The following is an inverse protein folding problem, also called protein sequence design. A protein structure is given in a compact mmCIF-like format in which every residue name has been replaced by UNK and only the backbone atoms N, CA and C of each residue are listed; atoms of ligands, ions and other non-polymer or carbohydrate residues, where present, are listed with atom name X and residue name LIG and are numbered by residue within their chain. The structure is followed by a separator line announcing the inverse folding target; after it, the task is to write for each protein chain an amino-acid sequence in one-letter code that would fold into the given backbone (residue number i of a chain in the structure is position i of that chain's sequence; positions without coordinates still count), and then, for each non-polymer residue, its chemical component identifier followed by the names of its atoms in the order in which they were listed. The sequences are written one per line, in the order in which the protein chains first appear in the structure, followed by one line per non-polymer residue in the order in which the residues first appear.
data_IF_831171561321
#
_entry.id   IF_831171561321
#
_cell.length_a   1.000
_cell.length_b   1.000
_cell.length_c   1.000
_cell.angle_alpha   90.00
_cell.angle_beta   90.00
_cell.angle_gamma   90.00
#
_symmetry.space_group_name_H-M   'P 1'
#
loop_
_entity.id
_entity.type
_entity.pdbx_description
1 polymer ?
#
# COMPACT_ATOMS: atom_id res chain seq x y z
N UNK A 1 -21.78 3.13 10.27
CA UNK A 1 -21.30 2.20 11.44
C UNK A 1 -20.10 1.71 11.45
N UNK A 2 -18.96 2.42 11.51
CA UNK A 2 -17.43 1.85 11.52
C UNK A 2 -17.69 1.40 12.72
N UNK A 3 -17.79 0.15 13.00
CA UNK A 3 -16.87 -0.44 14.70
C UNK A 3 -15.56 -0.52 14.60
N UNK A 4 -15.21 -0.45 16.50
CA UNK A 4 -14.01 0.14 16.29
C UNK A 4 -12.59 -0.68 15.60
N UNK A 5 -13.34 -2.05 15.46
CA UNK A 5 -12.70 -3.54 15.22
C UNK A 5 -12.34 -3.26 13.54
N UNK A 6 -13.40 -2.37 12.41
CA UNK A 6 -13.26 -2.52 11.19
C UNK A 6 -12.03 -1.70 11.17
N UNK A 7 -12.11 -0.78 11.78
CA UNK A 7 -10.98 0.60 11.81
C UNK A 7 -9.23 -0.31 11.80
N UNK A 8 -9.10 -1.01 12.80
CA UNK A 8 -7.67 -1.29 13.01
C UNK A 8 -7.87 -2.64 11.77
N UNK A 9 -8.72 -3.30 11.18
CA UNK A 9 -8.41 -4.11 10.05
C UNK A 9 -8.51 -3.36 8.72
N UNK A 10 -8.69 -2.14 8.70
CA UNK A 10 -8.48 -1.54 7.30
C UNK A 10 -7.00 -0.84 7.16
N UNK A 11 -6.58 -0.55 8.56
CA UNK A 11 -5.49 0.12 9.04
C UNK A 11 -4.12 -1.29 8.44
N UNK A 12 -4.41 -2.52 8.66
CA UNK A 12 -3.74 -3.66 8.69
C UNK A 12 -3.74 -3.50 6.61
N UNK A 13 -5.17 -3.78 5.83
CA UNK A 13 -4.81 -3.58 4.82
C UNK A 13 -4.19 -2.16 3.74
N UNK A 14 -4.16 -1.12 4.57
CA UNK A 14 -3.64 -0.19 4.10
C UNK A 14 -2.07 -0.08 3.97
N UNK A 15 -1.82 -0.36 5.46
CA UNK A 15 -0.13 -1.00 5.31
C UNK A 15 0.27 -1.91 4.14
N UNK A 16 -0.24 -2.66 4.18
CA UNK A 16 -0.29 -4.09 2.96
C UNK A 16 0.12 -3.37 1.70
N UNK A 17 -1.37 -2.58 1.64
CA UNK A 17 -1.08 -2.32 -0.03
C UNK A 17 -0.28 -1.10 -0.08
N UNK A 18 0.12 -0.59 0.75
CA UNK A 18 1.72 0.68 0.93
C UNK A 18 2.86 -0.52 0.72
N UNK A 19 2.77 -1.30 1.49
CA UNK A 19 4.39 -2.48 1.32
C UNK A 19 3.73 -2.52 -0.44
N UNK A 20 3.18 -3.66 -0.86
CA UNK A 20 2.72 -4.03 -2.17
C UNK A 20 3.20 -2.83 -3.46
N UNK A 21 2.92 -1.67 -3.16
CA UNK A 21 3.12 -0.64 -3.88
C UNK A 21 4.80 -0.39 -4.33
N UNK A 22 5.53 0.03 -1.96
CA UNK A 22 6.91 0.17 -2.29
C UNK A 22 7.58 -1.09 -2.76
N UNK A 23 7.11 -2.32 -2.83
CA UNK A 23 8.30 -3.73 -3.00
C UNK A 23 8.06 -3.46 -5.09
N UNK A 24 7.52 -2.34 -5.63
CA UNK A 24 7.32 -2.27 -7.15
C UNK A 24 8.52 -1.28 -7.45
N UNK A 25 8.85 -1.24 -8.80
CA UNK A 25 9.18 0.02 -9.32
C UNK A 25 8.69 0.94 -9.34
N UNK A 26 9.16 2.21 -8.96
CA UNK A 26 8.56 3.56 -9.29
C UNK A 26 8.27 3.94 -10.33
N UNK A 27 7.45 4.39 -10.63
CA UNK A 27 6.98 4.90 -12.20
C UNK A 27 7.51 6.80 -12.37
N UNK A 28 8.51 6.39 -13.46
CA UNK A 28 9.33 7.23 -13.96
C UNK A 28 8.40 8.56 -14.88
N UNK A 29 7.69 9.16 -13.39
CA UNK A 29 6.76 10.12 -13.83
C UNK A 29 7.18 11.44 -13.67
N UNK A 30 6.81 12.57 -14.26
CA UNK A 30 6.71 13.76 -13.94
C UNK A 30 5.23 14.81 -13.44
N UNK A 31 5.41 14.21 -12.32
CA UNK A 31 4.11 14.49 -11.96
C UNK A 31 4.28 16.06 -11.36
N UNK A 32 2.87 16.82 -11.24
CA UNK A 32 2.92 18.49 -10.65
C UNK A 32 2.39 18.27 -9.78
N UNK A 33 3.25 18.95 -9.25
CA UNK A 33 3.17 19.18 -7.44
C UNK A 33 2.55 20.40 -7.03
N UNK A 34 1.28 20.36 -5.99
CA UNK A 34 0.33 21.29 -5.85
C UNK A 34 0.63 20.66 -4.28
N UNK A 35 -0.23 21.99 -3.50
CA UNK A 35 -0.40 22.02 -2.20
C UNK A 35 -1.64 21.64 -1.84
N UNK A 36 -2.12 21.24 -0.47
CA UNK A 36 -3.48 20.88 -0.07
C UNK A 36 -4.34 21.59 -0.47
N UNK A 37 -4.25 23.41 -0.62
CA UNK A 37 -4.86 24.24 -1.09
C UNK A 37 -5.82 24.59 -2.26
N UNK A 38 -4.52 24.10 -2.94
CA UNK A 38 -4.55 23.90 -4.81
C UNK A 38 -5.41 22.78 -4.90
N UNK A 39 -5.18 21.75 -4.34
CA UNK A 39 -5.93 20.57 -4.75
C UNK A 39 -7.41 21.01 -4.20
N UNK A 40 -7.58 21.36 -3.11
CA UNK A 40 -8.69 21.26 -2.73
C UNK A 40 -9.61 22.70 -3.58
N UNK A 41 -9.45 23.78 -4.08
CA UNK A 41 -10.04 24.19 -5.06
C UNK A 41 -9.74 23.60 -6.62
N UNK A 42 -9.18 22.72 -6.87
CA UNK A 42 -9.69 21.87 -7.78
C UNK A 42 -10.80 20.96 -7.95
N UNK A 43 -10.81 20.21 -6.67
CA UNK A 43 -11.76 19.66 -6.25
C UNK A 43 -13.24 20.16 -6.26
N UNK A 44 -13.21 21.52 -5.85
CA UNK A 44 -14.15 22.23 -5.48
C UNK A 44 -15.27 23.25 -6.97
N UNK A 45 -14.00 23.15 -7.95
CA UNK A 45 -14.06 23.63 -9.41
C UNK A 45 -14.47 22.66 -10.29
N UNK A 46 -14.05 21.75 -10.07
CA UNK A 46 -14.51 20.37 -11.26
C UNK A 46 -15.99 20.14 -11.23
N UNK A 47 -16.50 19.95 -12.31
CA UNK A 47 -17.81 19.48 -12.35
C UNK A 47 -17.81 17.74 -12.73
N UNK A 48 -18.96 17.28 -12.22
CA UNK A 48 -19.26 15.81 -11.84
C UNK A 48 -19.04 14.90 -13.44
N UNK A 49 -17.89 14.09 -13.51
CA UNK A 49 -18.09 13.70 -14.65
C UNK A 49 -16.60 13.87 -15.71
N UNK A 50 -15.67 14.47 -14.74
CA UNK A 50 -14.47 15.11 -15.52
C UNK A 50 -13.29 13.91 -15.90
N UNK A 51 -13.70 12.87 -15.25
CA UNK A 51 -13.06 11.60 -15.66
C UNK A 51 -11.88 11.70 -14.16
N UNK A 52 -11.35 12.42 -13.09
CA UNK A 52 -11.21 12.25 -12.46
C UNK A 52 -10.69 11.03 -10.97
N UNK A 53 -9.44 10.39 -11.00
CA UNK A 53 -9.99 9.96 -9.48
C UNK A 53 -8.84 10.72 -8.76
N UNK A 54 -9.55 10.69 -6.85
CA UNK A 54 -8.80 10.95 -6.21
C UNK A 54 -8.24 9.82 -5.54
N UNK A 55 -6.77 10.05 -5.02
CA UNK A 55 -6.22 8.73 -4.26
C UNK A 55 -5.74 9.23 -2.53
N UNK A 56 -6.37 8.84 -1.57
CA UNK A 56 -5.50 8.83 -0.32
C UNK A 56 -4.84 7.86 0.11
N UNK A 57 -3.27 8.13 0.65
CA UNK A 57 -2.80 7.05 1.52
C UNK A 57 -3.42 6.51 2.83
N UNK A 58 -4.27 7.19 3.39
CA UNK A 58 -4.69 7.09 4.96
C UNK A 58 -6.63 6.92 4.90
N UNK A 59 -7.00 6.62 5.62
CA UNK A 59 -8.16 6.82 5.71
C UNK A 59 -8.69 8.19 6.24
N UNK A 60 -7.28 8.46 7.52
CA UNK A 60 -7.62 10.09 8.49
C UNK A 60 -7.58 11.28 7.14
N UNK A 61 -7.21 11.02 5.83
CA UNK A 61 -7.43 12.07 4.67
C UNK A 61 -8.81 11.89 3.91
N UNK A 62 -9.17 10.47 3.61
CA UNK A 62 -10.47 10.33 3.27
C UNK A 62 -11.25 10.93 4.46
N UNK A 63 -11.36 11.16 5.33
CA UNK A 63 -12.49 11.57 6.48
C UNK A 63 -12.56 12.92 6.28
N UNK A 64 -11.75 13.73 5.96
CA UNK A 64 -11.39 15.45 5.58
C UNK A 64 -12.65 15.53 4.19
N UNK A 65 -12.75 14.69 3.51
CA UNK A 65 -13.39 14.60 2.45
C UNK A 65 -15.07 14.16 2.83
N UNK A 66 -15.23 13.74 3.85
CA UNK A 66 -16.49 12.53 4.16
C UNK A 66 -17.82 13.28 3.89
N UNK A 67 -17.59 14.69 3.78
CA UNK A 67 -19.39 15.44 3.39
C UNK A 67 -18.88 15.77 1.93
N UNK A 68 -17.81 15.90 1.22
CA UNK A 68 -17.78 16.21 -0.09
C UNK A 68 -18.63 15.15 -0.78
N UNK A 69 -19.52 15.95 -2.34
CA UNK A 69 -20.33 15.20 -3.17
C UNK A 69 -19.62 14.29 -3.76
N UNK A 70 -18.74 13.40 -3.53
CA UNK A 70 -17.09 12.45 -4.32
C UNK A 70 -17.82 11.38 -3.11
N UNK A 71 -18.06 10.16 -4.68
CA UNK A 71 -18.08 9.09 -4.18
C UNK A 71 -17.06 8.22 -3.68
N UNK A 72 -17.70 7.24 -2.57
CA UNK A 72 -16.09 6.17 -2.08
C UNK A 72 -16.23 4.65 -3.05
N UNK A 73 -14.81 4.87 -3.56
CA UNK A 73 -15.19 3.51 -4.03
C UNK A 73 -14.31 2.39 -3.16
N UNK A 74 -14.17 0.96 -3.50
CA UNK A 74 -13.99 0.16 -2.17
C UNK A 74 -12.58 0.59 -2.03
N UNK A 75 -12.00 0.25 -0.71
CA UNK A 75 -10.79 0.39 -0.39
C UNK A 75 -9.78 -0.42 -1.30
N UNK A 76 -10.36 -1.74 -1.63
CA UNK A 76 -9.58 -2.26 -2.64
C UNK A 76 -9.38 -2.88 -3.86
N UNK A 77 -10.81 -2.32 -4.39
CA UNK A 77 -11.27 -2.44 -5.60
C UNK A 77 -12.00 -1.08 -6.51
N UNK A 78 -11.49 -0.34 -7.63
CA UNK A 78 -12.58 0.15 -8.63
C UNK A 78 -13.33 -0.61 -8.97
N UNK A 79 -14.69 -0.80 -8.55
CA UNK A 79 -15.81 -0.78 -9.36
C UNK A 79 -15.75 -0.23 -10.75
N UNK A 80 -15.97 -0.82 -11.97
CA UNK A 80 -16.10 -0.83 -12.68
C UNK A 80 -16.66 0.59 -13.33
N UNK A 81 -18.36 1.10 -12.31
CA UNK A 81 -19.17 1.22 -12.59
C UNK A 81 -19.65 2.94 -12.69
N UNK A 82 -18.54 3.43 -11.58
CA UNK A 82 -18.43 4.88 -11.07
C UNK A 82 -17.64 5.78 -12.00
N UNK A 83 -16.98 6.66 -12.98
CA UNK A 83 -15.95 7.30 -13.35
C UNK A 83 -16.26 8.18 -13.27
N UNK A 84 -17.62 8.88 -12.07
CA UNK A 84 -17.16 10.26 -12.12
C UNK A 84 -16.84 10.73 -10.03
N UNK A 85 -15.95 11.25 -10.03
CA UNK A 85 -15.43 11.71 -8.38
C UNK A 85 -15.35 10.85 -7.36
N UNK A 86 -14.66 9.82 -7.94
CA UNK A 86 -14.18 8.64 -6.59
C UNK A 86 -12.80 9.01 -6.43
N UNK A 87 -12.90 8.72 -4.46
CA UNK A 87 -11.76 9.12 -3.85
C UNK A 87 -11.37 7.54 -3.58
N UNK A 88 -10.79 6.41 -3.79
CA UNK A 88 -10.15 5.70 -3.51
C UNK A 88 -9.09 5.41 -2.53
N UNK A 89 -9.20 4.94 -1.92
CA UNK A 89 -8.05 4.68 -0.10
C UNK A 89 -7.23 3.61 -0.63
N UNK A 90 -5.61 3.97 -0.07
CA UNK A 90 -4.29 2.90 -0.66
C UNK A 90 -4.88 2.03 -1.49
N UNK A 91 -5.07 2.38 -2.95
CA UNK A 91 -5.24 1.55 -3.79
C UNK A 91 -4.06 0.17 -3.95
N UNK A 92 -4.74 -0.94 -4.20
CA UNK A 92 -3.46 -2.12 -4.89
C UNK A 92 -2.88 -1.76 -5.96
N UNK A 93 -1.79 -2.07 -5.94
CA UNK A 93 -0.89 -1.59 -7.59
C UNK A 93 -1.50 -2.64 -8.46
N UNK A 94 -2.73 -3.67 -8.07
CA UNK A 94 -3.15 -4.04 -9.82
C UNK A 94 -4.04 -3.26 -10.03
N UNK A 95 -4.54 -1.66 -9.33
CA UNK A 95 -5.73 -1.35 -9.56
C UNK A 95 -6.31 -0.70 -10.87
N UNK A 96 -7.30 -1.07 -11.61
CA UNK A 96 -7.25 -0.50 -12.96
C UNK A 96 -7.32 1.18 -13.01
N UNK A 97 -6.82 2.07 -13.59
CA UNK A 97 -7.31 3.65 -13.70
C UNK A 97 -7.11 3.71 -14.86
N UNK A 98 -8.04 2.88 -15.66
CA UNK A 98 -7.46 3.24 -17.11
C UNK A 98 -9.12 4.04 -17.25
N UNK A 99 -9.88 3.99 -16.92
CA UNK A 99 -11.36 4.99 -16.80
C UNK A 99 -10.86 6.22 -16.75
N UNK A 100 -9.74 6.44 -15.78
CA UNK A 100 -9.61 8.45 -15.47
C UNK A 100 -8.65 8.72 -16.29
N UNK A 101 -8.83 9.88 -16.89
CA UNK A 101 -7.79 10.66 -17.37
C UNK A 101 -6.82 11.78 -16.41
N UNK A 102 -7.06 11.99 -15.51
CA UNK A 102 -6.42 12.40 -14.25
C UNK A 102 -6.09 11.90 -13.03
N UNK A 103 -5.32 11.56 -12.02
CA UNK A 103 -5.22 10.99 -10.92
C UNK A 103 -4.60 12.01 -10.04
N UNK A 104 -5.13 12.16 -8.77
CA UNK A 104 -4.56 13.25 -7.64
C UNK A 104 -5.17 12.67 -6.47
N UNK A 105 -2.96 12.59 -6.13
CA UNK A 105 -2.96 12.00 -4.80
C UNK A 105 -3.24 13.41 -3.86
N UNK A 106 -4.41 13.18 -2.73
CA UNK A 106 -4.16 13.42 -1.81
C UNK A 106 -3.61 14.03 -0.87
N UNK A 107 -2.54 12.72 -0.49
CA UNK A 107 -1.25 12.70 0.14
C UNK A 107 -0.15 12.40 -1.07
N UNK A 108 0.99 13.11 -0.39
CA UNK A 108 2.33 12.50 -1.11
C UNK A 108 2.09 11.01 -0.70
N UNK A 109 2.67 10.13 -1.93
CA UNK A 109 2.69 8.80 -2.14
C UNK A 109 4.25 8.03 -1.74
N UNK A 110 4.50 7.10 -1.06
CA UNK A 110 5.73 6.60 -0.95
C UNK A 110 6.26 6.65 -2.28
N UNK A 111 5.70 5.38 -2.89
CA UNK A 111 5.67 5.33 -4.90
C UNK A 111 4.14 5.86 -5.59
N UNK A 112 4.23 5.82 -6.49
CA UNK A 112 3.69 5.66 -7.43
C UNK A 112 3.73 4.16 -8.41
N UNK A 113 2.39 3.69 -8.21
CA UNK A 113 2.61 2.53 -9.79
C UNK A 113 2.70 2.89 -10.75
N UNK A 114 3.87 2.62 -11.91
CA UNK A 114 3.70 2.42 -12.91
C UNK A 114 2.62 2.11 -13.77
N UNK A 115 1.38 0.88 -14.01
CA UNK A 115 1.21 0.45 -14.68
C UNK A 115 -0.48 1.71 -14.98
N UNK A 116 -0.57 1.93 -13.11
CA UNK A 116 -1.53 2.61 -13.42
C UNK A 116 -1.73 4.04 -13.55
N UNK A 117 -0.70 4.75 -14.10
CA UNK A 117 -0.16 6.21 -14.74
C UNK A 117 -0.34 6.38 -15.81
N UNK A 118 0.36 5.67 -16.68
CA UNK A 118 0.78 5.52 -17.69
C UNK A 118 -0.24 6.50 -18.95
N UNK A 119 0.63 7.84 -19.26
CA UNK A 119 -0.07 8.63 -20.41
C UNK A 119 -1.10 9.35 -19.56
N UNK A 120 -1.29 9.50 -18.47
CA UNK A 120 -2.58 10.09 -17.32
C UNK A 120 -1.96 11.62 -16.89
N UNK A 121 -2.25 12.42 -16.66
CA UNK A 121 -2.33 13.74 -15.90
C UNK A 121 -2.10 13.34 -14.41
N UNK A 122 -1.05 13.21 -13.84
CA UNK A 122 -0.83 12.89 -12.36
C UNK A 122 -0.40 14.36 -11.30
N UNK A 123 -0.89 14.38 -10.75
CA UNK A 123 -0.99 15.34 -9.64
C UNK A 123 -0.89 14.83 -8.19
N UNK A 124 0.12 15.23 -7.58
CA UNK A 124 0.72 14.73 -6.16
C UNK A 124 0.25 15.99 -5.09
N UNK A 125 -0.26 16.00 -4.29
CA UNK A 125 -0.40 16.96 -2.83
C UNK A 125 1.29 16.34 -2.57
N UNK A 126 1.94 17.89 -2.09
CA UNK A 126 3.18 17.82 -1.68
C UNK A 126 3.22 19.05 -0.24
N UNK A 127 2.41 18.86 0.55
CA UNK A 127 2.63 19.28 1.86
C UNK A 127 1.65 18.55 3.24
N UNK A 128 1.42 17.37 2.22
CA UNK A 128 0.69 16.35 3.31
C UNK A 128 1.66 14.38 3.05
N UNK A 129 1.54 14.36 3.99
CA UNK A 129 2.38 13.14 4.57
C UNK A 129 1.69 12.08 3.88
N UNK A 130 2.09 11.31 3.42
CA UNK A 130 0.93 9.44 2.96
C UNK A 130 1.87 8.83 3.65
N UNK A 131 3.34 8.48 3.83
CA UNK A 131 3.61 7.30 4.06
C UNK A 131 3.43 6.82 6.02
N UNK A 132 2.81 7.35 6.52
CA UNK A 132 2.06 7.10 8.00
C UNK A 132 2.01 5.66 7.84
N UNK A 133 1.01 4.62 6.79
CA UNK A 133 0.99 3.15 6.86
C UNK A 133 2.34 2.23 7.27
N UNK A 134 2.96 2.90 6.33
CA UNK A 134 5.12 2.53 6.46
C UNK A 134 5.52 2.81 7.60
N UNK A 135 5.55 3.75 8.42
CA UNK A 135 6.08 4.15 9.35
C UNK A 135 4.98 3.50 10.11
N UNK A 136 4.13 2.74 10.67
CA UNK A 136 3.70 1.95 11.26
C UNK A 136 4.26 0.50 11.51
N UNK A 137 5.17 0.21 10.48
CA UNK A 137 5.70 -1.17 10.31
C UNK A 137 6.72 -1.44 11.57
N UNK A 138 6.82 -2.31 12.14
CA UNK A 138 8.28 -2.49 13.03
C UNK A 138 9.08 -2.94 12.38
N UNK A 139 10.35 -1.84 11.60
CA UNK A 139 11.78 -1.77 11.01
C UNK A 139 12.78 -3.09 11.82
N UNK A 140 12.48 -3.22 13.09
CA UNK A 140 13.52 -3.23 14.23
C UNK A 140 13.99 -4.95 13.79
N UNK A 141 15.51 -5.11 13.97
CA UNK A 141 15.72 -6.53 13.90
C UNK A 141 14.83 -7.76 14.90
N UNK A 142 14.30 -7.23 16.02
CA UNK A 142 14.03 -7.78 16.79
C UNK A 142 12.21 -8.49 16.21
N UNK A 143 11.92 -7.36 16.24
CA UNK A 143 10.32 -7.62 15.18
C UNK A 143 10.62 -8.47 14.18
N UNK A 144 11.75 -8.00 12.91
CA UNK A 144 11.36 -8.88 11.85
C UNK A 144 12.25 -10.65 12.38
N UNK A 145 13.01 -10.58 13.66
CA UNK A 145 13.38 -12.01 14.20
C UNK A 145 12.48 -12.66 14.13
N UNK A 146 11.12 -11.93 15.19
CA UNK A 146 9.71 -12.91 15.96
C UNK A 146 8.89 -13.57 14.68
N UNK A 147 9.31 -12.40 13.48
CA UNK A 147 8.07 -13.21 12.19
C UNK A 147 8.41 -14.25 11.68
N UNK A 148 10.08 -14.45 11.21
CA UNK A 148 10.84 -15.17 10.65
C UNK A 148 10.88 -16.59 11.95
N UNK A 149 11.21 -16.40 13.37
CA UNK A 149 11.23 -17.43 13.81
C UNK A 149 9.74 -18.00 13.83
N UNK A 150 8.59 -17.64 13.67
CA UNK A 150 7.22 -18.24 13.96
C UNK A 150 7.30 -19.00 12.33
N UNK A 151 7.16 -18.53 11.07
CA UNK A 151 7.37 -18.57 9.88
C UNK A 151 8.74 -19.90 9.91
N UNK A 152 9.67 -20.03 10.54
CA UNK A 152 10.12 -21.01 10.82
C UNK A 152 10.14 -22.46 11.09
N UNK A 153 9.18 -22.12 12.11
CA UNK A 153 8.55 -23.15 13.01
C UNK A 153 7.48 -23.98 12.63
N UNK A 154 6.57 -22.98 11.97
CA UNK A 154 5.30 -23.24 10.84
C UNK A 154 4.90 -23.39 9.63
N UNK A 155 6.43 -23.33 8.69
CA UNK A 155 6.55 -23.37 7.44
C UNK A 155 5.93 -24.60 6.49
N UNK A 156 5.52 -25.91 6.97
CA UNK A 156 4.83 -27.00 6.87
C UNK A 156 2.92 -26.85 7.31
N UNK A 157 3.30 -25.96 7.73
CA UNK A 157 1.52 -25.58 7.89
C UNK A 157 1.02 -24.72 7.48
N UNK A 158 1.81 -23.13 6.38
CA UNK A 158 1.35 -22.79 5.92
C UNK A 158 1.48 -22.67 4.40
N UNK A 159 -0.03 -22.27 3.95
CA UNK A 159 -0.21 -22.14 2.35
C UNK A 159 -0.30 -21.44 1.74
N UNK A 160 0.37 -20.87 0.50
CA UNK A 160 0.10 -19.56 -0.06
C UNK A 160 1.68 -19.68 -1.29
N UNK A 161 0.94 -19.18 -2.61
CA UNK A 161 1.98 -19.05 -3.67
C UNK A 161 2.54 -17.98 -3.99
N UNK A 162 2.33 -16.74 -2.71
CA UNK A 162 2.68 -15.53 -2.76
C UNK A 162 2.87 -15.45 -1.14
N UNK A 163 3.64 -14.30 -1.06
CA UNK A 163 3.55 -13.63 0.24
C UNK A 163 2.25 -12.51 0.61
N UNK A 164 1.65 -12.18 -0.78
CA UNK A 164 0.50 -11.79 -0.60
C UNK A 164 -0.73 -12.29 -0.52
N UNK A 165 -0.73 -13.87 -0.67
CA UNK A 165 -1.67 -15.23 -0.06
C UNK A 165 -1.42 -15.20 1.15
N UNK A 166 0.00 -15.73 1.63
CA UNK A 166 0.40 -15.91 3.12
C UNK A 166 -0.27 -14.87 3.71
N UNK A 167 -0.27 -13.46 3.93
CA UNK A 167 -0.29 -12.38 4.38
C UNK A 167 -1.98 -12.20 4.76
N UNK A 168 -2.30 -12.28 3.47
CA UNK A 168 -3.83 -12.33 3.60
C UNK A 168 -4.62 -13.77 3.99
N UNK A 169 -4.49 -14.97 3.88
CA UNK A 169 -5.19 -15.82 4.09
C UNK A 169 -5.32 -16.39 5.11
N UNK A 170 -3.79 -16.77 5.47
CA UNK A 170 -3.41 -17.31 6.57
C UNK A 170 -3.98 -16.72 8.08
N UNK A 171 -4.10 -17.55 9.01
CA UNK A 171 -4.68 -16.83 10.14
C UNK A 171 -3.57 -17.04 11.08
N UNK A 172 -2.66 -15.97 10.76
CA UNK A 172 -1.06 -15.70 11.42
C UNK A 172 -0.82 -14.57 12.73
N UNK A 173 -0.20 -15.21 13.70
CA UNK A 173 -0.38 -13.75 14.81
C UNK A 173 0.40 -12.36 14.61
N UNK A 174 0.04 -12.16 13.31
CA UNK A 174 0.53 -10.75 12.95
C UNK A 174 -0.51 -9.90 11.83
N UNK A 175 -0.16 -8.46 12.40
CA UNK A 175 -1.00 -7.70 11.23
C UNK A 175 -0.25 -8.14 9.94
N UNK A 176 -1.66 -7.92 8.99
CA UNK A 176 -1.42 -7.87 7.16
C UNK A 176 -0.41 -7.42 6.77
N UNK A 177 0.09 -5.98 7.26
CA UNK A 177 1.17 -5.04 6.53
C UNK A 177 2.38 -5.36 7.19
N UNK A 178 2.66 -5.90 8.28
CA UNK A 178 3.57 -6.06 9.01
C UNK A 178 4.05 -7.48 8.44
N UNK A 179 3.51 -8.41 8.45
CA UNK A 179 3.49 -9.58 7.88
C UNK A 179 3.98 -9.71 6.13
N UNK A 180 3.14 -9.09 5.37
CA UNK A 180 3.62 -8.68 3.99
C UNK A 180 5.11 -7.99 4.05
N UNK A 181 5.67 -6.75 4.75
CA UNK A 181 6.74 -6.18 4.64
C UNK A 181 7.38 -7.19 5.09
N UNK A 182 7.64 -8.46 6.18
CA UNK A 182 8.79 -9.28 6.70
C UNK A 182 8.81 -10.35 5.59
N UNK A 183 7.86 -10.61 4.68
CA UNK A 183 7.93 -11.97 3.83
C UNK A 183 8.37 -11.40 2.62
N UNK A 184 8.20 -10.09 2.42
CA UNK A 184 8.62 -9.40 0.88
C UNK A 184 10.15 -9.30 1.33
N UNK A 185 10.68 -8.88 2.33
CA UNK A 185 12.18 -8.52 3.16
C UNK A 185 12.78 -10.01 2.96
N UNK A 186 12.16 -10.73 3.37
CA UNK A 186 12.94 -12.43 3.76
C UNK A 186 13.01 -13.07 2.40
N UNK A 187 12.10 -12.92 1.05
CA UNK A 187 12.30 -13.25 -0.06
C UNK A 187 13.32 -12.62 -1.17
N UNK A 188 13.66 -11.16 -0.81
CA UNK A 188 14.95 -10.24 -1.38
C UNK A 188 15.90 -10.84 -0.76
N UNK A 189 15.74 -11.20 0.44
CA UNK A 189 16.67 -11.86 0.91
C UNK A 189 17.52 -13.26 1.00
N UNK A 190 16.98 -14.34 -0.29
CA UNK A 190 16.76 -15.46 -0.52
C UNK A 190 16.42 -16.36 1.48
N UNK A 191 16.00 -15.80 1.97
CA UNK A 191 15.53 -16.15 3.44
C UNK A 191 14.34 -17.61 3.27
N UNK A 192 13.34 -17.00 2.77
CA UNK A 192 12.16 -17.55 1.83
C UNK A 192 12.11 -18.03 0.42
N UNK A 193 11.53 -18.42 0.14
CA UNK A 193 10.17 -18.64 -1.18
C UNK A 193 9.10 -19.80 -0.98
N UNK A 194 8.63 -19.72 -1.88
CA UNK A 194 7.51 -20.28 -2.28
C UNK A 194 7.38 -21.51 -3.42
N UNK A 195 7.46 -21.95 -3.08
CA UNK A 195 7.34 -23.79 -3.86
C UNK A 195 6.19 -24.38 -4.00
N UNK A 196 5.01 -25.04 -4.97
CA UNK A 196 4.19 -25.54 -4.59
C UNK A 196 3.08 -25.19 -3.72
N UNK A 197 3.05 -24.11 -3.84
CA UNK A 197 1.81 -23.26 -2.60
C UNK A 197 1.98 -23.39 -1.12
N UNK A 198 3.36 -23.71 -0.95
CA UNK A 198 3.54 -23.67 0.41
C UNK A 198 4.74 -22.98 0.37
N UNK A 199 5.16 -22.56 2.09
CA UNK A 199 6.02 -21.70 2.08
C UNK A 199 7.46 -22.25 2.39
N UNK A 200 8.53 -22.22 2.02
CA UNK A 200 9.79 -23.05 2.64
C UNK A 200 10.89 -21.59 3.16
N UNK A 201 11.53 -22.10 4.55
CA UNK A 201 12.17 -21.10 4.88
C UNK A 201 13.58 -21.71 4.84
N UNK A 202 14.85 -20.73 4.35
CA UNK A 202 15.82 -21.31 4.31
C UNK A 202 16.39 -21.17 5.94
N UNK A 203 17.27 -21.95 6.86
CA UNK A 203 17.24 -21.73 7.93
C UNK A 203 19.06 -21.36 7.75
N UNK A 204 20.29 -20.79 8.69
CA UNK A 204 21.33 -20.81 8.45
C UNK A 204 21.77 -19.95 7.71
N UNK A 205 20.96 -18.81 7.00
CA UNK A 205 21.54 -18.19 5.86
C UNK A 205 21.73 -17.08 6.80
N UNK A 206 23.27 -16.64 6.06
CA UNK A 206 23.89 -15.34 6.99
C UNK A 206 23.32 -13.75 5.88
N UNK A 207 22.51 -12.81 6.27
CA UNK A 207 22.35 -11.58 5.63
C UNK A 207 22.55 -10.41 6.46
N UNK A 208 22.85 -9.36 6.10
CA UNK A 208 22.08 -8.05 6.84
C UNK A 208 20.76 -7.87 5.80
N UNK A 209 20.14 -7.31 6.51
CA UNK A 209 19.08 -6.78 6.42
C UNK A 209 19.02 -5.23 5.60
N UNK A 210 19.75 -4.53 5.65
CA UNK A 210 20.06 -3.79 4.52
C UNK A 210 20.65 -3.72 3.29
N UNK A 211 20.96 -5.46 3.00
CA UNK A 211 20.86 -5.71 1.14
C UNK A 211 19.09 -6.04 0.61
N UNK A 212 17.99 -5.80 1.64
CA UNK A 212 16.88 -5.25 1.23
C UNK A 212 17.06 -4.09 0.79
N UNK A 213 16.51 -3.85 -0.69
CA UNK A 213 16.28 -2.43 -0.93
C UNK A 213 14.98 -1.86 -0.30
N UNK A 214 13.48 -2.88 -0.40
CA UNK A 214 12.02 -2.64 0.44
C UNK A 214 12.55 -2.14 1.90
N UNK A 215 13.71 -3.13 2.75
CA UNK A 215 13.84 -2.94 3.95
C UNK A 215 14.42 -1.86 4.74
N UNK A 216 15.68 -1.17 3.14
CA UNK A 216 16.27 0.02 3.37
C UNK A 216 15.38 1.30 3.21
N UNK A 217 14.29 1.19 2.01
CA UNK A 217 13.93 1.95 2.14
C UNK A 217 12.92 2.76 2.94
N UNK A 218 12.16 1.44 3.59
CA UNK A 218 11.05 2.02 4.78
C UNK A 218 11.69 2.11 5.92
N UNK A 219 12.84 1.82 6.44
CA UNK A 219 13.49 2.02 7.36
C UNK A 219 14.08 3.22 7.81
N UNK A 220 13.81 3.59 6.15
CA UNK A 220 14.60 5.29 6.64
C UNK A 220 13.39 6.36 6.43
N UNK A 221 12.28 5.76 6.67
CA UNK A 221 10.73 6.29 6.78
C UNK A 221 10.30 6.78 8.27
N UNK A 222 11.15 5.90 9.12
CA UNK A 222 10.86 5.51 10.75
C UNK A 222 12.35 6.26 11.32
N UNK A 223 13.75 7.06 10.83
CA UNK A 223 14.50 7.27 11.30
C UNK A 223 14.65 8.75 11.49
#
# INVERSE_FOLDING_TARGET
IYDSDCGAYAGDYIAANAVMRAALPSANLSPEYKTREEIDRIMGQESAGYGTLYVAEEYSTLAKYKNSKKYFADIFNLSSRNLADTIIVAPRPDCDFSGYRRIIWLDRPFSVPFASTEGKEVIICSDTDGTAPLKSLDCSREGLLSVFAYLAANAGNIEGATAEEVAFSAKLPFAAGQLLFALKVFEELGLISFDDMHLVVYRGVKTDLKNSALYSAVAQLSA
#
